data_IF_780726144845
#
_entry.id   IF_780726144845
#
_cell.length_a   1.000
_cell.length_b   1.000
_cell.length_c   1.000
_cell.angle_alpha   90.00
_cell.angle_beta   90.00
_cell.angle_gamma   90.00
#
_symmetry.space_group_name_H-M   'P 1'
#
loop_
_entity.id
_entity.type
_entity.pdbx_description
1 polymer ?
#
# COMPACT_ATOMS: atom_id res chain seq x y z
N UNK A 1 -12.05 -34.41 6.05
CA UNK A 1 -12.97 -33.17 6.51
C UNK A 1 -14.05 -33.09 5.83
N UNK A 2 -14.80 -33.97 4.57
CA UNK A 2 -15.42 -33.96 3.85
C UNK A 2 -16.25 -34.93 3.86
N UNK A 3 -16.48 -35.99 5.00
CA UNK A 3 -17.48 -36.79 5.27
C UNK A 3 -18.72 -36.85 5.46
N UNK A 4 -19.35 -35.63 6.20
CA UNK A 4 -20.90 -35.06 6.70
C UNK A 4 -20.99 -34.19 5.83
N UNK A 5 -21.04 -33.86 4.58
CA UNK A 5 -21.64 -32.41 3.93
C UNK A 5 -22.51 -33.35 3.15
N UNK A 6 -23.94 -32.62 2.80
CA UNK A 6 -24.56 -33.05 1.73
C UNK A 6 -24.13 -32.90 0.34
N UNK A 7 -24.16 -33.31 -1.07
CA UNK A 7 -23.64 -33.12 -1.72
C UNK A 7 -23.46 -31.92 -2.31
N UNK A 8 -24.67 -30.85 -2.36
CA UNK A 8 -24.27 -29.48 -3.01
C UNK A 8 -23.46 -28.58 -2.22
N UNK A 9 -23.63 -29.32 -0.62
CA UNK A 9 -22.27 -28.36 -0.15
C UNK A 9 -20.75 -28.71 -0.04
N UNK A 10 -20.78 -30.29 -0.81
CA UNK A 10 -19.50 -30.78 -1.48
C UNK A 10 -19.11 -29.70 -3.11
N UNK A 11 -20.05 -29.42 -3.61
CA UNK A 11 -20.06 -28.74 -4.68
C UNK A 11 -19.57 -27.40 -4.77
N UNK A 12 -19.90 -26.56 -3.73
CA UNK A 12 -19.39 -25.15 -3.21
C UNK A 12 -18.32 -25.18 -2.73
N UNK A 13 -18.14 -26.01 -1.73
CA UNK A 13 -16.88 -25.73 -1.17
C UNK A 13 -15.31 -26.49 -2.08
N UNK A 14 -15.49 -27.41 -3.03
CA UNK A 14 -14.43 -27.69 -4.41
C UNK A 14 -14.92 -25.93 -5.31
N UNK A 15 -15.53 -26.01 -5.66
CA UNK A 15 -15.78 -24.74 -6.19
C UNK A 15 -14.93 -23.24 -5.54
N UNK A 16 -15.15 -23.36 -4.08
CA UNK A 16 -14.43 -22.25 -3.66
C UNK A 16 -12.88 -22.55 -3.35
N UNK A 17 -12.15 -23.41 -2.99
CA UNK A 17 -11.13 -23.98 -3.27
C UNK A 17 -10.25 -24.35 -4.97
N UNK A 18 -10.90 -24.37 -5.82
CA UNK A 18 -10.44 -24.24 -7.10
C UNK A 18 -10.51 -22.99 -7.29
N UNK A 19 -11.14 -21.73 -6.77
CA UNK A 19 -11.19 -20.08 -6.84
C UNK A 19 -9.83 -20.05 -6.34
N UNK A 20 -9.39 -20.45 -5.02
CA UNK A 20 -8.40 -20.14 -4.08
C UNK A 20 -7.19 -20.56 -4.59
N UNK A 21 -7.13 -21.92 -5.82
CA UNK A 21 -5.95 -22.10 -6.23
C UNK A 21 -5.60 -21.57 -7.68
N UNK A 22 -6.66 -20.95 -8.39
CA UNK A 22 -6.46 -20.19 -9.89
C UNK A 22 -6.24 -19.12 -9.14
N UNK A 23 -6.60 -18.45 -8.05
CA UNK A 23 -6.45 -16.88 -7.57
C UNK A 23 -5.06 -17.09 -7.31
N UNK A 24 -4.32 -18.14 -6.11
CA UNK A 24 -2.83 -18.22 -6.04
C UNK A 24 -1.90 -18.65 -6.72
N UNK A 25 -2.50 -19.45 -7.80
CA UNK A 25 -1.14 -19.56 -9.14
C UNK A 25 -1.55 -18.63 -10.35
N UNK A 26 -2.47 -18.17 -10.52
CA UNK A 26 -2.70 -17.60 -11.52
C UNK A 26 -2.92 -16.01 -11.51
N UNK A 27 -2.75 -15.32 -10.24
CA UNK A 27 -3.77 -13.80 -9.77
C UNK A 27 -2.89 -13.08 -11.09
N UNK A 28 -1.25 -13.47 -11.07
CA UNK A 28 -0.94 -12.39 -12.03
C UNK A 28 -0.72 -12.27 -13.58
N UNK A 29 -2.00 -13.31 -13.78
CA UNK A 29 -2.52 -13.58 -15.15
C UNK A 29 -3.56 -13.56 -15.80
N UNK A 30 -4.41 -13.50 -14.72
CA UNK A 30 -5.64 -14.41 -15.45
C UNK A 30 -6.67 -13.71 -13.97
N UNK A 31 -6.21 -13.47 -13.02
CA UNK A 31 -6.89 -12.79 -11.89
C UNK A 31 -6.43 -12.21 -10.48
N UNK A 32 -6.79 -10.88 -10.88
CA UNK A 32 -6.23 -9.82 -10.10
C UNK A 32 -7.24 -9.53 -8.69
N UNK A 33 -8.61 -9.88 -9.18
CA UNK A 33 -9.46 -9.56 -8.27
C UNK A 33 -10.33 -10.78 -7.74
N UNK A 34 -11.06 -11.15 -6.52
CA UNK A 34 -12.09 -12.21 -6.70
C UNK A 34 -13.48 -11.63 -5.65
N UNK A 35 -14.55 -12.01 -6.09
CA UNK A 35 -15.63 -11.62 -5.55
C UNK A 35 -16.74 -13.17 -5.36
N UNK A 36 -17.26 -12.93 -3.90
CA UNK A 36 -17.88 -14.19 -3.29
C UNK A 36 -18.97 -13.47 -3.30
N UNK A 37 -19.99 -14.71 -3.97
CA UNK A 37 -21.45 -13.91 -3.91
C UNK A 37 -22.32 -15.21 -3.14
N UNK A 38 -22.81 -15.27 -2.21
CA UNK A 38 -23.72 -15.88 -1.73
C UNK A 38 -25.26 -15.49 -0.97
N UNK A 39 -25.74 -16.31 -1.67
CA UNK A 39 -27.54 -15.77 -1.71
C UNK A 39 -28.50 -17.47 -1.18
N UNK A 40 -29.36 -16.84 -1.08
CA UNK A 40 -30.69 -17.93 -0.42
C UNK A 40 -31.62 -18.19 -1.78
N UNK A 41 -31.65 -19.46 -1.84
CA UNK A 41 -32.46 -19.73 -2.72
C UNK A 41 -33.91 -20.25 -2.37
N UNK A 42 -34.25 -19.72 -0.70
CA UNK A 42 -35.52 -19.66 0.08
C UNK A 42 -36.65 -18.91 -0.80
N UNK A 43 -37.55 -19.01 -0.80
CA UNK A 43 -38.67 -18.71 -1.81
C UNK A 43 -39.41 -17.17 -1.06
N UNK A 44 -39.06 -17.42 0.85
CA UNK A 44 -40.03 -17.07 1.87
C UNK A 44 -39.00 -16.01 2.80
N UNK A 45 -37.78 -15.33 2.07
CA UNK A 45 -37.67 -14.49 2.76
C UNK A 45 -36.73 -13.82 1.81
N UNK A 46 -37.41 -12.30 1.35
CA UNK A 46 -36.24 -11.94 0.12
C UNK A 46 -35.20 -11.30 0.35
N UNK A 47 -34.45 -11.07 -0.76
CA UNK A 47 -33.09 -11.52 -0.96
C UNK A 47 -32.05 -11.32 -0.05
N UNK A 48 -31.83 -12.00 1.13
CA UNK A 48 -30.47 -12.44 1.68
C UNK A 48 -29.01 -12.69 1.02
N UNK A 49 -28.45 -11.91 0.73
CA UNK A 49 -27.48 -11.47 -0.05
C UNK A 49 -25.78 -11.31 0.87
N UNK A 50 -25.17 -11.91 0.41
CA UNK A 50 -23.77 -11.65 1.53
C UNK A 50 -22.58 -11.15 0.18
N UNK A 51 -22.50 -10.45 -0.41
CA UNK A 51 -21.00 -10.07 -1.36
C UNK A 51 -19.85 -9.66 -0.60
N UNK A 52 -18.49 -10.47 -0.58
CA UNK A 52 -17.59 -10.22 -0.22
C UNK A 52 -16.46 -9.80 -1.51
N UNK A 53 -16.32 -8.71 -1.24
CA UNK A 53 -15.19 -8.04 -2.28
C UNK A 53 -13.40 -8.47 -1.94
N UNK A 54 -12.93 -9.49 -2.44
CA UNK A 54 -11.38 -9.60 -2.38
C UNK A 54 -10.59 -9.08 -2.92
N UNK A 55 -10.36 -7.89 -3.04
CA UNK A 55 -9.92 -7.12 -4.00
C UNK A 55 -8.31 -6.79 -4.07
N UNK A 56 -7.46 -7.82 -4.90
CA UNK A 56 -6.71 -7.13 -5.39
C UNK A 56 -6.61 -5.72 -6.04
N UNK A 57 -6.08 -4.73 -5.63
CA UNK A 57 -6.20 -3.69 -6.20
C UNK A 57 -4.44 -3.30 -6.74
N UNK A 58 -4.07 -4.73 -6.89
CA UNK A 58 -2.71 -4.88 -6.82
C UNK A 58 -1.74 -3.83 -6.20
N UNK A 59 -2.16 -2.68 -6.12
CA UNK A 59 -1.38 -1.88 -5.01
C UNK A 59 -1.71 -0.56 -4.31
N UNK A 60 -2.71 -0.61 -3.64
CA UNK A 60 -2.98 -0.02 -2.92
C UNK A 60 -4.68 0.74 -2.20
N UNK A 61 -5.90 -0.04 -2.94
CA UNK A 61 -7.11 -0.95 -1.51
C UNK A 61 -7.84 0.61 -1.99
N UNK A 62 -8.16 1.53 -2.16
CA UNK A 62 -8.40 3.08 -2.32
C UNK A 62 -10.26 2.57 -2.56
N UNK A 63 -10.44 1.63 -3.43
CA UNK A 63 -11.27 1.73 -3.51
C UNK A 63 -12.30 0.62 -3.04
N UNK A 64 -11.44 -0.02 -2.27
CA UNK A 64 -12.70 -1.09 -1.19
C UNK A 64 -13.66 -0.58 -0.42
N UNK A 65 -12.90 0.25 0.12
CA UNK A 65 -14.00 1.67 1.29
C UNK A 65 -15.19 2.01 0.67
N UNK A 66 -15.29 2.66 -0.82
CA UNK A 66 -16.36 3.06 -1.24
C UNK A 66 -17.09 2.19 -2.01
N UNK A 67 -16.96 0.91 -2.04
CA UNK A 67 -17.42 -0.29 -3.22
C UNK A 67 -18.86 -0.99 -1.55
N UNK A 68 -18.02 -0.72 -0.22
CA UNK A 68 -18.82 -0.82 0.99
C UNK A 68 -19.46 0.12 1.00
N UNK A 69 -18.59 1.58 1.52
CA UNK A 69 -19.86 2.48 1.55
C UNK A 69 -21.42 2.86 0.81
N UNK A 70 -20.86 2.08 -0.82
CA UNK A 70 -22.13 2.38 -1.68
C UNK A 70 -22.41 0.87 -1.84
N UNK A 71 -22.34 0.30 -0.76
CA UNK A 71 -23.64 -1.49 -0.69
C UNK A 71 -23.23 -1.83 -2.35
N UNK A 72 -22.19 -2.02 -2.57
CA UNK A 72 -21.30 -2.48 -3.70
C UNK A 72 -21.27 -4.35 -3.53
N UNK A 73 -20.06 -4.23 -2.55
CA UNK A 73 -19.97 -5.29 -1.61
C UNK A 73 -20.48 -5.07 -0.23
N UNK A 74 -20.72 -6.14 0.54
CA UNK A 74 -21.29 -6.06 2.40
C UNK A 74 -19.75 -5.78 2.89
N UNK A 75 -18.50 -6.81 2.88
CA UNK A 75 -17.57 -7.18 2.89
C UNK A 75 -16.12 -6.48 2.25
N UNK A 76 -14.79 -5.94 2.89
CA UNK A 76 -13.46 -5.84 2.39
C UNK A 76 -12.76 -5.82 2.58
N UNK A 77 -11.26 -6.10 2.48
CA UNK A 77 -10.30 -5.86 2.85
C UNK A 77 -9.54 -4.70 2.34
N UNK A 78 -8.77 -3.94 2.90
CA UNK A 78 -8.27 -2.79 2.70
C UNK A 78 -6.47 -2.87 3.48
N UNK A 79 -5.52 -2.55 2.98
CA UNK A 79 -4.30 -2.03 3.25
C UNK A 79 -3.52 -0.67 2.78
N UNK A 80 -3.30 0.57 3.45
CA UNK A 80 -3.31 0.32 4.94
C UNK A 80 -4.50 1.02 5.35
N UNK A 81 -4.53 0.68 7.20
CA UNK A 81 -6.10 0.62 7.68
C UNK A 81 -6.10 2.53 7.55
N UNK A 82 -5.12 3.25 6.96
CA UNK A 82 -5.17 4.04 7.08
C UNK A 82 -6.59 4.99 6.25
N UNK A 83 -6.71 3.99 5.39
CA UNK A 83 -7.95 4.76 4.33
C UNK A 83 -9.31 4.62 4.82
N UNK A 84 -9.10 2.95 5.54
CA UNK A 84 -10.35 2.77 6.22
C UNK A 84 -10.83 4.04 7.30
N UNK A 85 -10.02 4.62 7.69
CA UNK A 85 -9.79 6.00 8.53
C UNK A 85 -9.78 7.24 8.34
N UNK A 86 -9.65 7.30 6.59
CA UNK A 86 -9.77 8.18 6.00
C UNK A 86 -11.20 8.36 5.16
N UNK A 87 -11.70 7.23 4.92
CA UNK A 87 -12.85 7.07 4.29
C UNK A 87 -14.08 7.39 5.32
N UNK A 88 -13.86 6.68 6.57
CA UNK A 88 -15.04 6.62 7.59
C UNK A 88 -15.02 8.40 8.04
N UNK A 89 -14.13 9.31 8.09
CA UNK A 89 -13.92 10.10 8.62
C UNK A 89 -14.31 11.47 7.53
N UNK A 90 -14.48 11.12 6.29
CA UNK A 90 -14.37 12.05 5.13
C UNK A 90 -13.29 12.79 4.66
N UNK A 91 -11.82 12.27 4.93
CA UNK A 91 -10.58 12.78 4.82
C UNK A 91 -9.63 12.14 4.38
N UNK A 92 -8.68 13.31 3.09
CA UNK A 92 -7.70 12.49 2.76
C UNK A 92 -7.94 12.60 1.19
N UNK A 93 -8.03 11.22 0.87
CA UNK A 93 -8.83 10.69 -0.73
C UNK A 93 -10.21 10.68 -0.42
N UNK A 94 -10.70 10.45 0.89
CA UNK A 94 -12.26 10.65 0.68
C UNK A 94 -12.81 11.60 1.03
N UNK A 95 -13.59 12.72 0.05
CA UNK A 95 -14.08 13.62 0.27
C UNK A 95 -15.63 13.85 1.00
N UNK A 96 -16.21 12.56 0.95
CA UNK A 96 -17.13 12.13 2.51
C UNK A 96 -17.17 10.77 2.86
N UNK A 97 -17.86 11.31 4.30
CA UNK A 97 -17.76 10.23 5.27
C UNK A 97 -18.15 8.95 4.41
N UNK A 98 -18.09 7.91 4.88
CA UNK A 98 -18.54 6.75 4.11
C UNK A 98 -19.11 5.60 5.62
N UNK A 99 -20.41 4.98 6.01
CA UNK A 99 -20.53 4.11 6.50
C UNK A 99 -20.14 2.85 6.90
N UNK A 100 -18.66 3.18 7.22
CA UNK A 100 -18.16 1.89 7.39
C UNK A 100 -17.84 1.81 8.90
N UNK A 101 -17.54 0.01 9.10
CA UNK A 101 -17.55 -0.95 10.32
C UNK A 101 -16.14 -1.37 10.02
N UNK A 102 -15.35 -1.61 11.01
CA UNK A 102 -14.69 -2.60 10.92
C UNK A 102 -14.83 -3.50 11.51
N UNK A 103 -14.29 -4.73 10.92
CA UNK A 103 -14.62 -6.16 11.04
C UNK A 103 -13.63 -6.68 11.56
N UNK A 104 -12.30 -6.63 11.70
CA UNK A 104 -11.07 -7.30 11.96
C UNK A 104 -9.70 -6.25 11.16
N UNK A 105 -8.80 -6.67 11.92
CA UNK A 105 -7.03 -6.00 11.78
C UNK A 105 -6.47 -7.09 11.80
N UNK A 106 -5.88 -7.58 10.16
CA UNK A 106 -4.77 -8.42 10.28
C UNK A 106 -3.35 -8.07 10.42
N UNK A 107 -2.83 -8.79 11.84
CA UNK A 107 -1.59 -8.01 11.85
C UNK A 107 -0.29 -8.21 10.47
N UNK A 108 -0.02 -6.86 10.10
CA UNK A 108 0.96 -6.62 9.16
C UNK A 108 1.91 -5.59 9.71
N UNK A 109 3.16 -5.74 9.63
CA UNK A 109 3.96 -4.77 10.09
C UNK A 109 4.49 -4.63 8.97
N UNK A 110 4.18 -3.70 8.46
CA UNK A 110 4.28 -2.45 7.12
C UNK A 110 4.71 -1.42 7.62
N UNK A 111 5.60 -0.45 6.79
CA UNK A 111 5.91 0.94 6.70
C UNK A 111 6.03 2.04 5.72
N UNK A 112 6.02 2.83 5.55
CA UNK A 112 6.25 3.76 4.41
C UNK A 112 7.95 3.75 4.65
N UNK A 113 8.67 3.92 4.18
CA UNK A 113 10.61 4.17 3.88
C UNK A 113 10.56 5.23 3.23
N UNK A 114 11.06 6.33 3.46
CA UNK A 114 11.80 7.29 2.36
C UNK A 114 13.55 7.29 2.36
N UNK A 115 13.98 6.99 1.41
CA UNK A 115 15.60 6.93 1.74
C UNK A 115 16.18 7.36 0.70
N UNK A 116 17.23 8.16 0.64
CA UNK A 116 17.99 9.25 -0.22
C UNK A 116 19.48 8.57 -0.10
N UNK A 117 20.52 9.08 -1.06
CA UNK A 117 21.66 8.63 -1.44
C UNK A 117 22.40 9.24 -0.13
N UNK A 118 23.52 8.70 0.60
CA UNK A 118 24.48 9.90 1.85
C UNK A 118 24.75 10.90 0.93
N UNK A 119 25.13 10.45 -0.59
CA UNK A 119 26.19 11.52 -1.35
C UNK A 119 25.47 12.54 -1.44
N UNK A 120 24.12 12.86 -1.19
CA UNK A 120 23.16 13.93 -1.77
C UNK A 120 22.84 15.13 -0.11
N UNK A 121 23.75 14.61 0.96
CA UNK A 121 23.70 15.03 2.25
C UNK A 121 22.41 15.65 2.81
N UNK A 122 21.37 14.72 2.38
CA UNK A 122 20.32 15.42 2.24
C UNK A 122 19.51 14.98 3.77
N UNK A 123 18.81 15.78 5.37
CA UNK A 123 18.44 15.17 6.64
C UNK A 123 17.46 15.53 6.41
N UNK A 124 16.79 16.73 5.53
CA UNK A 124 15.32 16.19 5.71
C UNK A 124 14.71 15.98 4.10
N UNK A 125 13.11 15.99 4.17
CA UNK A 125 12.53 16.11 2.60
C UNK A 125 12.33 17.93 2.35
N UNK A 126 12.68 18.51 3.26
CA UNK A 126 12.80 20.38 3.12
C UNK A 126 14.40 20.66 2.17
N UNK A 127 15.19 20.01 2.17
CA UNK A 127 16.73 20.18 2.20
C UNK A 127 16.68 19.77 0.05
N UNK A 128 15.48 19.02 -0.05
CA UNK A 128 14.90 18.98 -1.40
C UNK A 128 14.85 19.88 -2.20
N UNK A 129 13.77 20.07 -1.32
CA UNK A 129 12.70 21.50 -2.15
C UNK A 129 13.67 22.37 -2.05
N UNK A 130 14.25 22.45 -1.12
CA UNK A 130 14.96 24.03 -1.23
C UNK A 130 16.17 24.04 -1.98
N UNK A 131 17.21 22.93 -2.53
CA UNK A 131 17.79 22.74 -3.05
C UNK A 131 17.91 22.65 -4.02
N UNK A 132 16.53 22.10 -4.55
CA UNK A 132 15.80 22.06 -5.82
C UNK A 132 16.64 20.47 -6.28
N UNK A 133 16.70 19.95 -5.47
CA UNK A 133 17.40 18.49 -6.01
C UNK A 133 16.34 17.74 -6.67
N UNK A 134 17.06 17.28 -8.03
CA UNK A 134 16.38 16.43 -9.54
C UNK A 134 17.03 15.34 -8.85
N UNK A 135 16.12 14.71 -8.17
CA UNK A 135 16.11 13.15 -7.81
C UNK A 135 15.84 12.20 -8.95
N UNK A 136 16.76 11.38 -9.30
CA UNK A 136 16.42 9.89 -9.96
C UNK A 136 16.14 8.93 -8.50
N UNK A 137 14.64 9.30 -8.43
CA UNK A 137 13.53 8.21 -7.54
C UNK A 137 12.82 7.43 -7.75
N UNK A 138 13.12 5.94 -7.46
CA UNK A 138 12.06 4.90 -7.41
C UNK A 138 11.21 4.81 -6.70
N UNK A 139 9.96 4.86 -7.10
CA UNK A 139 8.10 4.69 -6.25
C UNK A 139 7.46 3.72 -6.61
N UNK A 140 6.47 3.78 -6.03
CA UNK A 140 5.37 2.69 -6.37
C UNK A 140 4.82 3.08 -7.79
N UNK A 141 3.98 2.51 -9.08
CA UNK A 141 3.35 3.26 -9.64
C UNK A 141 2.32 4.17 -9.14
N UNK A 142 2.25 4.97 -10.34
CA UNK A 142 1.25 5.91 -9.78
C UNK A 142 -0.28 5.81 -10.76
N UNK A 143 -0.61 4.45 -10.54
CA UNK A 143 -2.11 4.01 -11.31
C UNK A 143 -3.11 4.49 -10.45
N UNK A 144 -4.42 4.57 -10.50
CA UNK A 144 -5.56 4.75 -10.32
C UNK A 144 -5.79 4.62 -8.95
N UNK A 145 -6.31 4.65 -7.81
CA UNK A 145 -6.20 4.17 -6.50
C UNK A 145 -5.32 3.28 -5.81
N UNK A 146 -3.96 3.86 -6.19
CA UNK A 146 -2.50 3.59 -5.48
C UNK A 146 -2.78 4.15 -4.35
N UNK A 147 -2.83 3.44 -3.08
CA UNK A 147 -2.81 3.88 -2.09
C UNK A 147 -1.36 4.27 -1.42
N UNK A 148 -0.62 3.27 -1.84
CA UNK A 148 1.38 3.95 -1.39
C UNK A 148 1.86 4.93 -2.00
N UNK A 149 1.37 5.15 -3.73
CA UNK A 149 1.69 6.31 -4.00
C UNK A 149 1.07 7.40 -4.07
N UNK A 150 -0.28 7.36 -3.58
CA UNK A 150 -1.26 8.41 -2.56
C UNK A 150 -0.44 9.20 -1.67
N UNK A 151 -0.22 7.97 -0.85
CA UNK A 151 0.67 8.52 0.87
C UNK A 151 1.82 9.10 0.47
N UNK A 152 2.87 8.99 -0.67
CA UNK A 152 3.95 9.14 -1.07
C UNK A 152 4.02 10.78 -1.14
N UNK A 153 2.73 10.43 -2.63
CA UNK A 153 2.21 11.86 -3.02
C UNK A 153 2.01 12.78 -1.38
N UNK A 154 1.18 12.80 -1.03
CA UNK A 154 0.49 13.38 0.25
C UNK A 154 1.61 13.56 1.33
N UNK A 155 2.76 13.12 1.36
CA UNK A 155 3.92 13.35 2.14
C UNK A 155 4.45 14.26 1.63
N UNK A 156 5.21 13.90 0.59
CA UNK A 156 5.97 14.73 -0.54
C UNK A 156 4.99 16.43 -0.82
N UNK A 157 3.29 16.41 -0.71
CA UNK A 157 2.76 17.59 -0.83
C UNK A 157 2.51 18.70 0.24
N UNK A 158 3.03 18.29 1.83
CA UNK A 158 3.52 18.82 2.89
C UNK A 158 4.65 19.19 2.80
N UNK A 159 5.66 18.80 2.18
CA UNK A 159 6.81 19.33 2.06
C UNK A 159 6.88 20.73 0.91
N UNK A 160 6.02 20.68 0.28
CA UNK A 160 5.19 21.60 -0.95
C UNK A 160 6.29 20.82 -2.64
N UNK A 161 6.63 19.48 -2.02
CA UNK A 161 7.15 18.26 -3.34
C UNK A 161 5.67 17.68 -3.79
N UNK A 162 6.47 17.75 -5.38
CA UNK A 162 5.38 16.55 -5.94
C UNK A 162 6.91 16.02 -6.97
N UNK A 163 6.68 14.79 -7.65
CA UNK A 163 7.09 13.53 -8.37
C UNK A 163 7.23 14.70 -9.95
N UNK A 164 5.82 15.58 -10.27
CA UNK A 164 6.28 17.07 -11.40
C UNK A 164 7.37 17.66 -10.78
N UNK A 165 7.42 18.26 -9.88
CA UNK A 165 8.61 18.97 -9.19
C UNK A 165 9.73 18.92 -9.68
N UNK A 166 10.47 17.57 -9.31
CA UNK A 166 11.53 16.83 -9.13
C UNK A 166 11.53 16.57 -10.89
N UNK A 167 10.75 16.25 -11.64
CA UNK A 167 10.90 15.85 -12.76
C UNK A 167 11.61 17.80 -13.72
N UNK A 168 10.87 18.53 -13.45
CA UNK A 168 10.83 20.09 -13.45
C UNK A 168 12.26 20.49 -13.47
N UNK A 169 13.25 19.85 -12.50
CA UNK A 169 14.21 19.90 -12.17
C UNK A 169 15.20 19.88 -12.94
N UNK A 170 14.89 18.47 -13.78
CA UNK A 170 15.75 17.57 -14.43
C UNK A 170 15.70 15.93 -13.66
N UNK A 171 15.23 15.89 -13.07
CA UNK A 171 15.09 14.38 -11.62
C UNK A 171 14.30 13.68 -12.75
N UNK A 172 14.18 12.44 -12.42
CA UNK A 172 13.58 10.97 -13.11
C UNK A 172 12.67 10.26 -11.99
N UNK A 173 11.21 9.86 -12.55
CA UNK A 173 10.77 9.06 -11.70
C UNK A 173 10.60 7.21 -12.30
N UNK A 174 11.27 6.73 -11.47
CA UNK A 174 11.07 5.39 -11.83
C UNK A 174 9.66 4.48 -11.43
N UNK A 175 8.82 4.51 -11.61
CA UNK A 175 7.90 3.63 -11.05
C UNK A 175 8.15 1.90 -11.20
N UNK A 176 7.31 1.78 -10.16
CA UNK A 176 7.43 0.05 -9.88
C UNK A 176 6.60 -0.65 -9.51
N UNK A 177 5.89 -1.86 -9.91
CA UNK A 177 4.70 -2.54 -9.73
C UNK A 177 4.78 -2.83 -8.00
N UNK A 178 6.02 -3.46 -7.87
CA UNK A 178 5.85 -3.66 -6.35
C UNK A 178 7.25 -3.70 -5.04
N UNK A 179 7.09 -3.91 -3.99
CA UNK A 179 8.02 -3.63 -3.47
C UNK A 179 9.41 -3.83 -3.54
N UNK A 180 9.30 -5.39 -4.50
CA UNK A 180 11.27 -6.15 -4.98
C UNK A 180 10.96 -6.05 -6.29
N UNK A 181 10.24 -5.63 -6.69
CA UNK A 181 10.57 -5.36 -8.29
C UNK A 181 11.42 -5.23 -8.45
N UNK A 182 12.18 -6.46 -9.86
CA UNK A 182 13.65 -6.85 -10.26
C UNK A 182 14.34 -5.31 -10.35
N UNK A 183 13.67 -4.32 -11.24
CA UNK A 183 14.19 -3.42 -11.45
C UNK A 183 14.78 -2.56 -10.55
N UNK A 184 13.70 -2.31 -9.37
CA UNK A 184 13.83 -1.50 -8.19
C UNK A 184 15.41 -2.11 -7.66
N UNK A 185 15.08 -3.47 -7.66
CA UNK A 185 16.83 -3.80 -6.98
C UNK A 185 17.85 -3.91 -7.59
N UNK A 186 18.19 -3.66 -9.55
CA UNK A 186 18.77 -3.55 -10.00
C UNK A 186 19.48 -1.85 -10.13
N UNK A 187 18.43 -1.28 -9.92
CA UNK A 187 18.71 0.48 -9.96
C UNK A 187 19.35 0.40 -8.55
N UNK A 188 19.36 -0.11 -7.78
CA UNK A 188 19.54 0.28 -6.06
C UNK A 188 21.29 -0.63 -6.61
N UNK A 189 21.14 -1.62 -6.92
CA UNK A 189 22.56 -2.19 -6.94
C UNK A 189 23.39 -1.70 -7.40
N UNK A 190 23.46 -0.90 -8.69
CA UNK A 190 24.23 -0.33 -9.48
C UNK A 190 24.16 1.52 -9.40
N UNK A 191 23.56 1.72 -8.09
CA UNK A 191 23.49 3.32 -7.77
C UNK A 191 23.09 4.04 -9.16
N UNK A 192 21.99 3.53 -9.80
CA UNK A 192 21.63 4.42 -11.19
C UNK A 192 20.27 5.26 -11.05
N UNK A 193 20.22 5.36 -9.40
CA UNK A 193 18.62 5.90 -8.32
C UNK A 193 19.44 6.81 -7.27
N UNK A 194 18.64 7.88 -7.13
CA UNK A 194 19.44 8.85 -6.00
C UNK A 194 18.52 8.24 -4.44
N UNK A 195 17.10 8.12 -4.57
CA UNK A 195 16.14 8.02 -4.01
C UNK A 195 15.33 6.86 -4.02
N UNK A 196 14.85 6.24 -3.18
CA UNK A 196 13.37 4.83 -2.97
C UNK A 196 12.29 5.55 -1.89
N UNK A 197 11.18 5.47 -2.49
CA UNK A 197 9.95 6.25 -1.70
C UNK A 197 9.26 5.07 -1.98
N UNK A 198 8.96 4.05 -1.06
CA UNK A 198 8.00 2.90 -0.85
C UNK A 198 7.68 2.41 0.29
N UNK A 199 6.51 1.55 0.03
CA UNK A 199 6.48 0.40 1.44
C UNK A 199 7.07 -0.86 1.87
N UNK A 200 6.38 -1.72 2.07
CA UNK A 200 6.67 -2.90 1.90
C UNK A 200 8.22 -3.52 2.63
N UNK A 201 8.73 -2.61 3.53
CA UNK A 201 10.14 -2.97 4.74
C UNK A 201 10.04 -4.11 4.88
N UNK A 202 9.06 -4.58 5.43
CA UNK A 202 9.11 -5.88 6.32
C UNK A 202 9.59 -7.47 5.82
N UNK A 203 9.89 -7.32 4.27
CA UNK A 203 11.00 -8.47 3.37
C UNK A 203 12.08 -8.32 4.18
N UNK A 204 12.70 -9.15 4.53
CA UNK A 204 13.90 -9.54 5.08
C UNK A 204 14.70 -9.58 3.41
N UNK A 205 16.04 -9.00 3.36
CA UNK A 205 16.58 -8.71 1.99
C UNK A 205 15.82 -7.81 0.66
N UNK A 206 14.98 -7.21 1.70
CA UNK A 206 13.83 -6.63 0.49
C UNK A 206 14.74 -5.63 0.01
N UNK A 207 13.93 -4.61 -0.86
CA UNK A 207 14.77 -3.18 -0.96
C UNK A 207 15.10 -2.15 0.29
N UNK A 208 14.78 -2.18 1.30
CA UNK A 208 14.69 -0.82 2.04
C UNK A 208 16.36 -2.08 2.75
N UNK A 209 16.57 -3.08 2.88
CA UNK A 209 17.99 -3.39 3.33
C UNK A 209 18.82 -3.36 2.24
N UNK A 210 18.29 -3.97 0.96
CA UNK A 210 19.61 -3.48 0.18
C UNK A 210 20.00 -1.69 -0.27
N UNK A 211 18.76 -0.85 0.02
CA UNK A 211 19.07 0.55 0.02
C UNK A 211 19.90 1.09 0.96
N UNK A 212 19.95 0.60 2.38
CA UNK A 212 20.77 1.10 3.50
C UNK A 212 21.76 0.30 3.22
N UNK A 213 22.38 -1.34 2.85
CA UNK A 213 23.39 -1.72 2.89
C UNK A 213 24.29 -0.74 1.73
N UNK A 214 23.38 -0.19 0.62
CA UNK A 214 24.18 0.88 -0.63
C UNK A 214 24.49 2.03 -0.34
N UNK A 215 24.38 2.73 1.05
CA UNK A 215 24.99 3.49 1.37
C UNK A 215 23.56 4.50 1.41
N UNK A 216 22.34 4.14 0.90
CA UNK A 216 21.47 5.39 1.51
C UNK A 216 20.99 5.54 2.79
N UNK A 217 20.55 6.82 3.20
CA UNK A 217 19.74 6.87 4.42
C UNK A 217 18.32 7.27 4.73
N UNK A 218 17.97 6.73 5.90
CA UNK A 218 16.68 7.36 6.08
C UNK A 218 16.40 8.70 5.83
N UNK A 219 15.01 9.20 5.53
CA UNK A 219 14.97 10.52 5.69
C UNK A 219 13.93 10.81 6.58
N UNK A 220 14.00 11.22 7.71
CA UNK A 220 12.91 10.88 8.80
C UNK A 220 11.63 12.09 8.33
N UNK A 221 10.28 11.77 8.87
CA UNK A 221 9.73 12.80 8.71
C UNK A 221 9.18 13.22 9.89
N UNK A 222 8.91 14.56 9.96
CA UNK A 222 9.53 15.54 11.45
C UNK A 222 7.81 15.31 12.01
N UNK A 223 8.15 15.87 13.40
CA UNK A 223 6.83 15.67 14.11
C UNK A 223 5.65 16.42 14.02
N UNK A 224 5.63 17.55 12.73
CA UNK A 224 4.58 17.94 12.47
C UNK A 224 4.14 17.21 10.75
N UNK A 225 4.72 17.22 10.40
CA UNK A 225 4.02 16.31 9.23
C UNK A 225 3.38 14.82 9.54
N UNK A 226 3.92 14.35 10.83
CA UNK A 226 3.60 13.17 11.39
C UNK A 226 2.21 13.83 11.70
N UNK A 227 1.85 14.41 12.67
CA UNK A 227 0.76 15.26 12.89
C UNK A 227 -0.24 15.77 11.86
N UNK A 228 0.12 16.27 10.65
CA UNK A 228 -1.31 15.92 9.84
C UNK A 228 -1.19 14.99 8.81
N UNK A 229 -0.50 13.75 9.06
CA UNK A 229 -0.81 12.08 8.40
C UNK A 229 -1.65 11.75 9.69
N UNK A 230 -1.51 11.85 10.85
CA UNK A 230 -2.28 11.47 12.04
C UNK A 230 -3.79 11.79 11.73
N UNK A 231 -4.22 13.57 11.38
CA UNK A 231 -5.51 14.35 11.33
C UNK A 231 -6.07 13.41 9.99
N UNK A 232 -5.29 12.83 9.12
CA UNK A 232 -6.41 12.35 8.30
C UNK A 232 -6.31 10.64 8.27
N UNK A 233 -5.68 10.25 8.94
CA UNK A 233 -5.80 8.43 9.45
C UNK A 233 -4.72 7.48 9.31
N UNK A 234 -3.46 7.50 8.91
CA UNK A 234 -2.14 7.57 9.77
C UNK A 234 -1.99 7.21 10.76
N UNK A 235 -0.96 6.17 11.55
CA UNK A 235 -0.35 6.23 12.60
C UNK A 235 0.84 6.38 12.68
N UNK A 236 1.70 6.92 13.79
CA UNK A 236 3.52 6.90 13.42
C UNK A 236 3.84 5.38 13.49
N UNK A 237 4.84 5.05 13.76
CA UNK A 237 5.34 4.09 13.67
C UNK A 237 7.29 4.29 13.32
N UNK A 238 8.01 3.47 14.05
CA UNK A 238 9.32 3.96 14.29
C UNK A 238 9.44 2.21 13.43
N UNK A 239 11.03 2.67 12.85
CA UNK A 239 12.33 1.44 11.71
C UNK A 239 13.20 1.15 13.35
N UNK A 240 12.80 -0.03 13.86
CA UNK A 240 13.94 -0.08 14.88
C UNK A 240 15.28 -0.80 14.28
N UNK A 241 16.32 -0.17 15.00
CA UNK A 241 17.70 -0.50 14.62
C UNK A 241 17.50 -1.65 14.86
N UNK A 242 17.44 -2.49 15.70
CA UNK A 242 17.09 -4.44 15.80
C UNK A 242 16.36 -4.64 14.44
N UNK A 243 16.33 -3.90 13.78
CA UNK A 243 15.86 -5.01 12.40
C UNK A 243 16.32 -4.23 11.48
N UNK A 244 17.03 -3.07 11.45
CA UNK A 244 17.93 -2.61 10.32
C UNK A 244 19.38 -2.09 10.65
N UNK A 245 20.34 -2.88 10.91
CA UNK A 245 21.62 -2.96 11.09
C UNK A 245 22.58 -1.49 10.73
N UNK A 246 22.12 -0.77 9.50
CA UNK A 246 22.74 0.17 9.40
C UNK A 246 22.22 1.39 9.80
N UNK A 247 21.47 1.40 10.69
CA UNK A 247 20.55 2.60 11.67
C UNK A 247 21.29 2.94 12.42
N UNK A 248 21.25 4.48 12.93
CA UNK A 248 21.69 4.48 14.51
C UNK A 248 21.02 4.46 15.39
N UNK A 249 19.96 4.79 15.02
CA UNK A 249 18.71 5.14 16.04
C UNK A 249 17.60 4.33 15.94
N UNK A 250 16.10 4.26 16.53
CA UNK A 250 15.30 3.89 16.33
C UNK A 250 14.42 4.94 15.67
#
# INVERSE_FOLDING_TARGET
MLSDLAPPQIRAITGLELAAGVFAKCSDQLASQLQVSLTSGRRDGGPRGLRIGINGDVYGGMRAPVEVGTRRVDIAYVNPSALVAMAYRGKGYYRQKLPLRVLGGFPSWDRVALVVSKDLRVKSLRDIAERRIPLHVSTRLSGVNNGTYYTISTILSFYGLSFEKIKRWGGKVQECSRPFAPDRLKSIAKHSIDAVFDEGVSTPGGWLDQALGGGYEIVPIEPEILRKLEQIGYSRALLPKSRYAPLEAD
#
